data_IF_786248561361
#
_entry.id   IF_786248561361
#
_cell.length_a   1.000
_cell.length_b   1.000
_cell.length_c   1.000
_cell.angle_alpha   90.00
_cell.angle_beta   90.00
_cell.angle_gamma   90.00
#
_symmetry.space_group_name_H-M   'P 1'
#
loop_
_entity.id
_entity.type
_entity.pdbx_description
1 polymer ?
#
# COMPACT_ATOMS: atom_id res chain seq x y z
N UNK A 1 16.15 3.89 -15.37
CA UNK A 1 17.02 2.90 -15.87
C UNK A 1 17.00 1.49 -15.60
N UNK A 2 16.64 0.42 -16.04
CA UNK A 2 16.54 -0.71 -15.65
C UNK A 2 17.78 -1.94 -15.41
N UNK A 3 18.67 -1.19 -15.84
CA UNK A 3 19.97 -2.26 -15.84
C UNK A 3 21.25 -0.82 -15.37
N UNK A 4 20.98 0.22 -15.18
CA UNK A 4 21.22 1.09 -13.63
C UNK A 4 21.08 0.36 -12.17
N UNK A 5 22.40 0.01 -11.62
CA UNK A 5 22.42 -0.16 -10.05
C UNK A 5 22.97 0.59 -8.96
N UNK A 6 23.39 1.11 -9.75
CA UNK A 6 24.92 2.23 -8.98
C UNK A 6 23.70 2.86 -7.78
N UNK A 7 22.48 3.53 -8.15
CA UNK A 7 21.85 4.55 -7.41
C UNK A 7 21.16 3.27 -6.20
N UNK A 8 21.10 1.90 -6.41
CA UNK A 8 21.09 1.14 -5.10
C UNK A 8 22.01 0.77 -4.45
N UNK A 9 22.93 0.44 -4.96
CA UNK A 9 24.64 -0.22 -4.32
C UNK A 9 24.94 0.98 -3.43
N UNK A 10 25.09 2.33 -4.06
CA UNK A 10 25.71 2.95 -3.15
C UNK A 10 24.66 3.86 -2.68
N UNK A 11 23.01 3.38 -2.29
CA UNK A 11 22.50 4.38 -1.29
C UNK A 11 23.16 4.27 -0.16
N UNK A 12 22.89 5.16 0.90
CA UNK A 12 23.41 4.87 2.29
C UNK A 12 22.58 4.35 3.42
N UNK A 13 21.29 3.82 2.70
CA UNK A 13 20.57 3.06 3.40
C UNK A 13 21.06 1.73 2.90
N UNK A 14 20.99 0.92 3.75
CA UNK A 14 21.63 -0.76 3.20
C UNK A 14 20.29 -1.53 2.51
N UNK A 15 18.69 -0.72 2.80
CA UNK A 15 17.46 -2.06 2.48
C UNK A 15 17.54 -1.36 1.33
N UNK A 16 17.74 -0.94 0.05
CA UNK A 16 17.88 -0.84 -1.46
C UNK A 16 18.79 -1.44 -1.79
N UNK A 17 19.97 -2.27 -1.13
CA UNK A 17 20.98 -2.93 -1.55
C UNK A 17 20.33 -4.50 -1.11
N UNK A 18 19.70 -4.46 -0.25
CA UNK A 18 19.17 -5.84 0.58
C UNK A 18 17.72 -6.25 -0.40
N UNK A 19 17.03 -4.99 -1.04
CA UNK A 19 15.90 -5.43 -2.09
C UNK A 19 16.43 -6.07 -3.62
N UNK A 20 17.48 -5.68 -3.99
CA UNK A 20 18.04 -5.93 -5.36
C UNK A 20 18.80 -6.68 -4.68
N UNK A 21 19.80 -7.02 -3.74
CA UNK A 21 20.70 -8.53 -3.59
C UNK A 21 19.62 -9.83 -3.35
N UNK A 22 18.19 -9.78 -2.68
CA UNK A 22 17.39 -10.06 -2.59
C UNK A 22 16.58 -11.09 -4.21
N UNK A 23 16.44 -10.39 -4.67
CA UNK A 23 16.22 -10.33 -6.21
C UNK A 23 17.16 -11.09 -6.77
N UNK A 24 18.81 -10.75 -6.89
CA UNK A 24 19.50 -10.90 -7.86
C UNK A 24 19.93 -12.70 -7.06
N UNK A 25 19.72 -12.98 -6.10
CA UNK A 25 19.72 -14.33 -5.43
C UNK A 25 18.53 -15.10 -5.92
N UNK A 26 17.52 -14.64 -5.59
CA UNK A 26 16.10 -15.09 -6.24
C UNK A 26 16.18 -15.27 -7.73
N UNK A 27 16.54 -14.79 -8.54
CA UNK A 27 16.49 -14.81 -10.20
C UNK A 27 17.90 -16.33 -10.59
N UNK A 28 18.64 -16.53 -9.95
CA UNK A 28 19.60 -17.15 -9.99
C UNK A 28 19.54 -18.26 -9.32
N UNK A 29 18.58 -18.35 -8.49
CA UNK A 29 17.57 -19.67 -7.56
C UNK A 29 16.99 -20.45 -9.01
N UNK A 30 16.71 -22.09 -8.38
CA UNK A 30 16.29 -22.75 -8.86
C UNK A 30 14.88 -22.36 -8.77
N UNK A 31 13.98 -23.06 -9.47
CA UNK A 31 12.12 -23.10 -8.88
C UNK A 31 12.04 -24.44 -7.92
N UNK A 32 11.55 -24.25 -6.83
CA UNK A 32 11.06 -25.25 -5.63
C UNK A 32 9.57 -25.35 -5.59
N UNK A 33 8.82 -26.01 -6.49
CA UNK A 33 7.76 -25.98 -6.01
C UNK A 33 6.92 -27.09 -4.50
N UNK A 34 6.11 -26.81 -4.49
CA UNK A 34 5.35 -26.07 -4.56
C UNK A 34 5.65 -24.46 -4.37
N UNK A 35 6.75 -23.59 -4.10
CA UNK A 35 6.77 -22.56 -3.29
C UNK A 35 7.88 -21.79 -4.16
N UNK A 36 6.94 -20.84 -5.55
CA UNK A 36 7.31 -20.29 -5.58
C UNK A 36 8.17 -18.98 -5.48
N UNK A 37 8.19 -18.61 -4.61
CA UNK A 37 8.95 -17.27 -3.68
C UNK A 37 10.25 -18.19 -2.83
N UNK A 38 10.27 -19.02 -3.12
CA UNK A 38 11.19 -20.03 -2.45
C UNK A 38 13.23 -19.31 -2.66
N UNK A 39 13.45 -18.69 -2.00
CA UNK A 39 14.97 -18.68 -2.44
C UNK A 39 16.17 -19.03 -1.73
N UNK A 40 16.79 -20.50 -1.77
CA UNK A 40 17.28 -20.53 -0.79
C UNK A 40 18.78 -20.90 -0.94
N UNK A 41 19.32 -20.42 -2.11
CA UNK A 41 20.74 -19.17 -2.31
C UNK A 41 21.10 -18.38 -1.38
N UNK A 42 19.63 -17.59 -0.97
CA UNK A 42 20.15 -16.24 -0.92
C UNK A 42 21.12 -16.63 0.84
N UNK A 43 20.41 -17.07 1.97
CA UNK A 43 21.44 -17.41 3.03
C UNK A 43 21.62 -18.74 3.40
N UNK A 44 22.17 -19.67 2.54
CA UNK A 44 22.69 -21.21 2.44
C UNK A 44 23.19 -20.93 4.11
N UNK A 45 23.13 -22.33 4.74
CA UNK A 45 22.16 -23.38 4.72
C UNK A 45 20.82 -22.85 5.33
N UNK A 46 20.46 -22.04 5.23
CA UNK A 46 19.11 -21.58 5.86
C UNK A 46 18.01 -21.59 4.19
N UNK A 47 16.95 -22.07 5.07
CA UNK A 47 15.95 -21.60 3.81
C UNK A 47 15.57 -20.04 3.71
N UNK A 48 14.94 -19.59 3.37
CA UNK A 48 14.45 -18.10 2.89
C UNK A 48 13.27 -18.12 1.94
N UNK A 49 12.50 -17.36 1.76
CA UNK A 49 11.73 -16.84 0.31
C UNK A 49 11.73 -15.28 -0.07
N UNK A 50 11.52 -14.88 -1.33
CA UNK A 50 11.93 -13.87 -1.50
C UNK A 50 10.94 -12.64 -0.94
N UNK A 51 9.45 -12.93 -0.17
CA UNK A 51 9.10 -12.27 1.07
C UNK A 51 9.79 -11.57 1.61
N UNK A 52 10.90 -12.15 1.99
CA UNK A 52 11.85 -11.62 3.18
C UNK A 52 12.50 -11.06 3.10
N UNK A 53 12.77 -10.61 1.86
CA UNK A 53 13.99 -9.53 1.07
C UNK A 53 13.46 -8.39 0.57
N UNK A 54 11.96 -8.18 0.68
CA UNK A 54 11.37 -6.75 0.32
C UNK A 54 11.60 -6.64 -1.12
N UNK A 55 11.69 -7.43 -1.38
CA UNK A 55 12.29 -7.80 -3.19
C UNK A 55 10.85 -7.24 -3.82
N UNK A 56 9.31 -6.68 -3.67
CA UNK A 56 8.19 -6.98 -4.24
C UNK A 56 7.87 -8.54 -4.63
N UNK A 57 7.86 -9.36 -3.78
CA UNK A 57 7.48 -10.58 -4.30
C UNK A 57 6.36 -11.04 -5.49
N UNK A 58 5.94 -10.54 -6.01
CA UNK A 58 5.30 -10.42 -7.00
C UNK A 58 5.76 -10.30 -7.89
N UNK A 59 6.47 -9.19 -7.95
CA UNK A 59 6.88 -8.84 -9.36
C UNK A 59 8.47 -9.48 -9.50
N UNK A 60 9.08 -10.01 -8.38
CA UNK A 60 10.04 -10.97 -8.13
C UNK A 60 9.98 -12.22 -9.37
N UNK A 61 8.55 -12.95 -8.99
CA UNK A 61 8.15 -13.98 -9.45
C UNK A 61 7.86 -13.52 -10.69
N UNK A 62 7.47 -12.53 -11.38
CA UNK A 62 7.16 -12.56 -12.71
C UNK A 62 8.40 -11.92 -13.63
N UNK A 63 9.10 -11.34 -13.13
CA UNK A 63 10.72 -11.14 -13.65
C UNK A 63 11.48 -12.08 -13.60
N UNK A 64 11.13 -13.40 -13.04
CA UNK A 64 12.21 -14.08 -12.82
C UNK A 64 11.73 -15.34 -13.95
N UNK A 65 10.33 -15.33 -14.62
CA UNK A 65 9.46 -15.89 -15.47
C UNK A 65 9.86 -15.55 -16.47
N UNK A 66 10.39 -14.68 -16.82
CA UNK A 66 11.37 -13.23 -17.91
C UNK A 66 12.50 -13.80 -17.51
N UNK A 67 13.31 -14.04 -16.97
CA UNK A 67 14.70 -14.46 -17.11
C UNK A 67 15.62 -14.29 -17.89
N UNK A 68 15.18 -15.25 -18.46
CA UNK A 68 16.11 -15.67 -20.04
C UNK A 68 16.35 -14.62 -21.18
N UNK A 69 15.11 -13.60 -21.02
CA UNK A 69 15.06 -12.32 -21.90
C UNK A 69 15.63 -10.87 -21.17
N UNK A 70 15.67 -11.10 -19.87
CA UNK A 70 15.86 -9.95 -19.46
C UNK A 70 17.86 -9.45 -19.00
N UNK A 71 18.23 -8.90 -19.28
CA UNK A 71 19.99 -8.08 -19.09
C UNK A 71 20.32 -8.47 -17.74
N UNK A 72 21.46 -8.85 -17.65
CA UNK A 72 22.23 -9.88 -16.33
C UNK A 72 21.93 -8.61 -15.50
N UNK A 73 22.22 -7.05 -15.07
CA UNK A 73 21.94 -6.29 -13.91
C UNK A 73 20.46 -6.06 -13.92
N UNK A 74 19.82 -6.76 -14.56
CA UNK A 74 18.26 -6.15 -14.40
C UNK A 74 17.89 -5.67 -13.22
N UNK A 75 17.05 -4.59 -13.18
CA UNK A 75 16.46 -4.16 -11.78
C UNK A 75 15.02 -3.29 -12.33
N UNK A 76 13.97 -3.57 -11.44
CA UNK A 76 12.79 -3.66 -11.63
C UNK A 76 12.28 -2.41 -10.68
N UNK A 77 13.12 -1.97 -9.57
CA UNK A 77 12.92 -1.34 -8.59
C UNK A 77 12.17 0.31 -8.97
N UNK A 78 13.41 0.78 -9.77
CA UNK A 78 13.18 1.85 -10.66
C UNK A 78 11.74 2.13 -11.33
N UNK A 79 11.71 0.92 -12.25
CA UNK A 79 9.92 1.01 -12.96
C UNK A 79 8.78 0.83 -12.20
N UNK A 80 8.99 0.15 -10.61
CA UNK A 80 8.66 0.08 -9.81
C UNK A 80 8.29 1.51 -9.00
N UNK A 81 8.82 2.23 -8.62
CA UNK A 81 8.66 3.68 -8.29
C UNK A 81 7.64 4.13 -9.05
N UNK A 82 8.47 4.44 -10.44
CA UNK A 82 7.10 4.81 -11.50
C UNK A 82 5.75 4.50 -11.52
N UNK A 83 5.55 2.81 -11.24
CA UNK A 83 4.32 2.76 -11.20
C UNK A 83 3.87 3.28 -9.93
N UNK A 84 4.17 3.20 -8.74
CA UNK A 84 3.66 3.50 -7.53
C UNK A 84 3.67 5.34 -7.57
N UNK A 85 4.49 6.05 -8.25
CA UNK A 85 4.26 7.49 -8.04
C UNK A 85 2.67 7.85 -9.16
N UNK A 86 2.72 6.99 -10.49
CA UNK A 86 1.58 7.06 -11.38
C UNK A 86 -0.14 6.53 -10.76
N UNK A 87 0.31 5.23 -9.97
CA UNK A 87 -0.73 5.31 -8.99
C UNK A 87 -1.11 6.21 -8.06
N UNK A 88 -0.30 6.05 -7.30
CA UNK A 88 -0.71 7.05 -6.16
C UNK A 88 -1.02 8.70 -6.54
N UNK A 89 -0.90 9.44 -7.55
CA UNK A 89 -1.60 10.67 -8.28
C UNK A 89 -2.98 10.02 -9.01
N UNK A 90 -2.93 9.17 -9.94
CA UNK A 90 -4.14 8.67 -10.52
C UNK A 90 -5.35 8.32 -9.22
N UNK A 91 -4.51 7.64 -8.10
CA UNK A 91 -6.24 7.35 -7.25
C UNK A 91 -6.24 8.52 -6.28
N UNK A 92 -5.40 9.29 -6.04
CA UNK A 92 -5.94 10.16 -5.57
C UNK A 92 -6.20 11.31 -5.73
N UNK A 93 -6.32 11.72 -7.40
CA UNK A 93 -6.85 12.46 -8.04
C UNK A 93 -8.41 12.07 -8.06
N UNK A 94 -8.29 10.83 -8.63
CA UNK A 94 -9.83 10.16 -8.30
C UNK A 94 -10.94 10.19 -7.21
N UNK A 95 -10.25 10.05 -6.00
CA UNK A 95 -10.78 9.92 -4.92
C UNK A 95 -11.02 11.12 -4.63
N UNK A 96 -10.27 12.40 -4.58
CA UNK A 96 -10.39 13.70 -4.43
C UNK A 96 -11.49 14.26 -5.65
N UNK A 97 -11.64 14.01 -6.37
CA UNK A 97 -12.29 14.34 -7.26
C UNK A 97 -14.05 14.00 -7.39
N UNK A 98 -13.89 11.96 -6.96
CA UNK A 98 -15.36 11.90 -6.30
C UNK A 98 -15.87 12.64 -5.35
N UNK A 99 -15.42 12.17 -4.09
CA UNK A 99 -15.32 12.99 -2.38
C UNK A 99 -16.31 14.66 -3.03
N UNK A 100 -15.24 15.02 -3.81
CA UNK A 100 -15.98 16.58 -4.35
C UNK A 100 -16.77 16.31 -5.27
N UNK A 101 -17.62 15.27 -5.55
CA UNK A 101 -18.72 15.90 -6.37
C UNK A 101 -18.05 16.47 -7.72
N UNK A 102 -16.96 16.15 -8.45
CA UNK A 102 -16.39 17.50 -9.53
C UNK A 102 -17.12 16.13 -10.31
N UNK A 103 -17.53 16.56 -11.68
CA UNK A 103 -18.25 16.69 -12.92
C UNK A 103 -16.88 16.86 -13.62
N UNK A 104 -17.04 16.18 -15.21
CA UNK A 104 -15.61 16.08 -16.31
C UNK A 104 -15.66 17.48 -16.90
N UNK A 105 -17.26 18.39 -16.49
CA UNK A 105 -17.16 19.67 -17.16
C UNK A 105 -16.65 20.74 -16.40
N UNK A 106 -16.50 20.31 -14.91
CA UNK A 106 -16.12 21.36 -13.97
C UNK A 106 -14.19 21.64 -13.97
N UNK A 107 -13.99 22.42 -14.93
CA UNK A 107 -12.45 22.44 -15.51
C UNK A 107 -12.23 22.86 -13.94
N UNK A 108 -12.47 23.83 -13.07
CA UNK A 108 -11.88 24.34 -12.06
C UNK A 108 -11.46 23.30 -10.92
N UNK A 109 -12.64 22.72 -10.55
CA UNK A 109 -12.61 21.54 -9.71
C UNK A 109 -11.50 20.43 -10.08
N UNK A 110 -11.34 20.66 -11.62
CA UNK A 110 -10.59 19.33 -11.65
C UNK A 110 -9.28 19.08 -11.59
N UNK A 111 -9.05 20.61 -12.14
CA UNK A 111 -7.41 21.28 -11.55
C UNK A 111 -7.33 21.10 -10.21
N UNK A 112 -8.15 21.40 -9.22
CA UNK A 112 -7.78 22.15 -7.66
C UNK A 112 -7.69 20.21 -7.33
N UNK A 113 -8.58 19.05 -8.05
CA UNK A 113 -8.37 17.74 -7.87
C UNK A 113 -7.15 17.27 -7.77
N UNK A 114 -6.26 17.43 -9.05
CA UNK A 114 -5.14 17.61 -9.50
C UNK A 114 -3.54 18.09 -8.78
N UNK A 115 -4.26 19.50 -8.40
CA UNK A 115 -3.46 19.87 -7.43
C UNK A 115 -3.75 18.96 -6.08
N UNK A 116 -4.32 18.68 -5.54
CA UNK A 116 -4.38 18.23 -4.29
C UNK A 116 -4.12 16.74 -4.48
N UNK A 117 -4.21 15.87 -5.54
CA UNK A 117 -3.16 14.98 -5.80
C UNK A 117 -1.62 15.06 -5.93
N UNK A 118 -1.14 15.95 -6.48
CA UNK A 118 -0.21 16.56 -6.62
C UNK A 118 0.53 16.42 -5.03
N UNK A 119 -0.01 17.50 -4.21
CA UNK A 119 0.36 16.99 -2.54
C UNK A 119 0.35 15.88 -2.05
N UNK A 120 -0.58 15.29 -2.32
CA UNK A 120 0.11 13.29 -2.03
C UNK A 120 0.94 13.18 -2.49
N UNK A 121 1.39 13.23 -3.82
CA UNK A 121 2.49 12.33 -4.86
C UNK A 121 3.85 13.34 -3.72
N UNK A 122 3.88 14.08 -4.04
CA UNK A 122 5.04 15.23 -3.19
C UNK A 122 5.00 14.98 -1.74
N UNK A 123 4.47 14.03 -1.17
CA UNK A 123 4.57 13.83 0.47
C UNK A 123 5.91 12.94 0.95
N UNK A 124 6.39 13.82 1.85
CA UNK A 124 7.96 13.27 2.16
C UNK A 124 8.01 11.90 2.51
N UNK A 125 7.49 10.99 3.32
CA UNK A 125 7.46 9.91 3.54
C UNK A 125 7.24 8.95 2.58
N UNK A 126 6.39 9.22 1.08
CA UNK A 126 6.73 8.52 0.18
C UNK A 126 7.42 8.64 -0.77
N UNK A 127 8.66 9.77 -0.93
CA UNK A 127 9.68 10.11 -1.62
C UNK A 127 10.96 9.33 -0.42
N UNK A 128 10.99 9.47 0.77
CA UNK A 128 11.78 8.88 2.04
C UNK A 128 11.38 7.13 0.81
N UNK A 129 10.72 6.85 1.43
CA UNK A 129 10.06 5.26 1.26
C UNK A 129 10.52 4.85 -0.02
N UNK A 130 10.70 5.84 -1.40
CA UNK A 130 10.88 5.12 -2.99
C UNK A 130 12.14 4.70 -3.02
N UNK A 131 13.22 6.05 -1.81
CA UNK A 131 15.30 5.33 -2.31
C UNK A 131 15.37 4.63 -1.12
N UNK A 132 14.52 4.12 0.05
CA UNK A 132 14.64 3.45 1.34
C UNK A 132 14.21 2.33 1.46
N UNK A 133 12.78 1.90 1.50
CA UNK A 133 11.93 0.79 1.71
C UNK A 133 10.68 0.71 0.22
N UNK A 134 11.35 0.24 -1.24
CA UNK A 134 11.00 0.87 -2.30
C UNK A 134 9.48 0.12 -2.31
N UNK A 135 9.56 -1.34 -1.52
CA UNK A 135 8.26 -2.24 -1.79
C UNK A 135 7.08 -1.32 -0.71
N UNK A 136 7.52 -0.38 0.52
CA UNK A 136 6.57 0.32 1.19
C UNK A 136 6.30 1.37 0.68
N UNK A 137 6.54 2.00 -0.55
CA UNK A 137 6.22 2.97 -1.73
C UNK A 137 4.97 2.88 -2.28
N UNK A 138 4.05 1.79 -1.98
CA UNK A 138 2.88 1.05 -2.36
C UNK A 138 1.67 1.74 -1.99
N UNK A 139 1.78 2.86 -1.38
CA UNK A 139 0.53 3.45 -0.26
C UNK A 139 -0.40 3.43 -1.30
N UNK A 140 -1.04 3.58 -2.42
CA UNK A 140 -1.97 3.56 -3.34
C UNK A 140 -2.74 2.41 -2.87
N UNK A 141 -2.08 1.27 -2.31
CA UNK A 141 -2.55 0.57 -2.04
C UNK A 141 -3.52 0.59 -1.06
N UNK A 142 -3.68 1.29 -0.52
CA UNK A 142 -4.85 1.98 1.09
C UNK A 142 -5.93 3.09 0.14
N UNK A 143 -5.39 3.93 -0.97
CA UNK A 143 -5.84 4.36 -1.84
C UNK A 143 -7.01 3.84 -3.10
N UNK A 144 -6.70 2.69 -2.95
CA UNK A 144 -7.26 1.43 -4.14
C UNK A 144 -8.66 1.19 -2.81
N UNK A 145 -8.01 0.64 -1.40
CA UNK A 145 -9.00 0.22 -0.58
C UNK A 145 -10.26 1.28 -0.34
N UNK A 146 -9.95 2.61 -0.41
CA UNK A 146 -10.60 4.03 0.34
C UNK A 146 -11.88 3.32 -1.59
N UNK A 147 -10.46 3.73 -2.51
CA UNK A 147 -12.20 3.75 -3.24
C UNK A 147 -12.75 2.50 -3.70
N UNK A 148 -12.20 1.50 -2.89
CA UNK A 148 -13.46 0.40 -2.56
C UNK A 148 -14.69 0.48 -2.07
N UNK A 149 -14.02 1.17 -0.85
CA UNK A 149 -14.90 1.54 0.25
C UNK A 149 -16.06 1.99 -0.45
N UNK A 150 -15.41 3.67 -1.03
CA UNK A 150 -16.46 4.52 -1.45
C UNK A 150 -17.24 4.07 -2.58
N UNK A 151 -16.93 2.96 -3.59
CA UNK A 151 -17.72 2.43 -4.45
C UNK A 151 -19.08 1.69 -3.54
N UNK A 152 -18.42 0.74 -2.35
CA UNK A 152 -19.27 -0.12 -1.67
C UNK A 152 -20.30 0.59 -1.17
N UNK A 153 -20.26 1.93 -1.06
CA UNK A 153 -21.23 2.90 -0.35
C UNK A 153 -22.36 3.77 -1.34
N UNK A 154 -21.94 3.93 -2.45
CA UNK A 154 -22.93 4.28 -3.56
C UNK A 154 -24.52 3.65 -3.15
N UNK A 155 -25.67 4.62 -3.23
CA UNK A 155 -27.05 3.91 -3.34
C UNK A 155 -27.32 3.76 -4.62
N UNK A 156 -26.86 4.23 -6.04
CA UNK A 156 -27.71 4.12 -7.13
C UNK A 156 -26.40 2.82 -8.01
N UNK A 157 -25.45 2.76 -7.75
CA UNK A 157 -25.25 1.68 -8.42
C UNK A 157 -23.99 0.90 -7.71
N UNK A 158 -24.59 -0.15 -6.64
CA UNK A 158 -23.89 -0.75 -5.40
C UNK A 158 -23.42 -1.93 -6.64
N UNK A 159 -21.66 -2.35 -5.89
CA UNK A 159 -21.34 -3.59 -6.72
C UNK A 159 -21.80 -5.25 -6.06
N UNK A 160 -22.39 -5.68 -6.42
CA UNK A 160 -22.59 -7.40 -6.13
C UNK A 160 -21.81 -7.60 -4.94
N UNK A 161 -21.94 -8.35 -4.03
CA UNK A 161 -21.43 -9.11 -2.95
C UNK A 161 -19.98 -9.77 -3.77
N UNK A 162 -20.49 -10.77 -4.82
CA UNK A 162 -19.21 -11.26 -5.35
C UNK A 162 -18.30 -10.35 -6.71
N UNK A 163 -18.83 -9.17 -6.69
CA UNK A 163 -17.49 -8.13 -7.31
C UNK A 163 -16.94 -7.67 -5.91
N UNK A 164 -17.51 -7.35 -5.07
CA UNK A 164 -16.18 -6.98 -3.64
C UNK A 164 -16.04 -8.33 -3.49
N UNK A 165 -16.28 -9.49 -3.33
CA UNK A 165 -15.20 -10.42 -2.92
C UNK A 165 -14.06 -10.33 -4.09
N UNK A 166 -14.50 -9.97 -5.35
CA UNK A 166 -13.06 -10.56 -6.14
C UNK A 166 -12.18 -8.85 -6.00
N UNK A 167 -12.99 -7.54 -5.35
CA UNK A 167 -12.12 -6.98 -5.52
C UNK A 167 -11.51 -6.70 -3.76
N UNK A 168 -11.80 -7.52 -3.17
CA UNK A 168 -10.80 -7.34 -2.32
C UNK A 168 -9.94 -8.27 -2.20
N UNK A 169 -10.27 -9.52 -2.72
CA UNK A 169 -9.35 -10.73 -3.58
C UNK A 169 -8.18 -10.50 -4.15
N UNK A 170 -8.12 -9.76 -5.03
CA UNK A 170 -7.63 -9.06 -5.60
C UNK A 170 -6.10 -8.06 -4.82
N UNK A 171 -7.24 -7.13 -3.47
CA UNK A 171 -6.41 -6.47 -2.77
C UNK A 171 -5.42 -6.95 -1.88
N UNK A 172 -6.20 -8.47 -1.07
CA UNK A 172 -5.25 -9.43 -0.79
C UNK A 172 -4.23 -9.68 -1.15
N UNK A 173 -4.29 -10.74 -2.42
CA UNK A 173 -2.88 -10.74 -3.24
C UNK A 173 -1.64 -9.47 -3.33
N UNK A 174 -2.43 -8.46 -3.77
CA UNK A 174 -1.27 -7.09 -3.73
C UNK A 174 -1.05 -6.97 -2.50
N UNK A 175 -1.37 -6.96 -1.67
CA UNK A 175 -0.97 -6.56 -0.32
C UNK A 175 0.22 -7.85 -0.01
N UNK A 176 -0.22 -9.08 0.18
CA UNK A 176 0.83 -10.24 0.29
C UNK A 176 1.59 -10.43 -0.67
N UNK A 177 1.39 -9.87 -1.77
CA UNK A 177 2.52 -10.04 -3.09
C UNK A 177 3.50 -8.97 -3.57
N UNK A 178 3.10 -7.41 -2.38
CA UNK A 178 3.98 -6.08 -2.71
C UNK A 178 4.43 -6.21 -1.30
N UNK A 179 3.71 -6.18 0.11
CA UNK A 179 4.52 -6.13 0.74
C UNK A 179 3.41 -6.86 2.29
N UNK A 180 4.07 -7.15 3.48
CA UNK A 180 2.83 -7.74 4.86
C UNK A 180 2.41 -6.58 5.08
N UNK A 181 3.00 -5.27 5.48
CA UNK A 181 2.43 -4.52 6.34
C UNK A 181 1.32 -3.69 5.51
N UNK A 182 1.07 -3.70 4.45
CA UNK A 182 -0.44 -3.31 3.14
C UNK A 182 -1.45 -4.40 4.15
N UNK A 183 -1.39 -5.97 4.58
CA UNK A 183 -2.43 -6.26 5.02
C UNK A 183 -3.32 -5.72 6.15
N UNK A 184 -2.74 -5.69 7.40
CA UNK A 184 -3.30 -4.80 8.04
C UNK A 184 -3.76 -3.17 7.72
N UNK A 185 -3.35 -2.81 6.93
CA UNK A 185 -3.74 -1.26 7.02
C UNK A 185 -4.95 -1.52 5.89
N UNK A 186 -4.76 -2.30 4.54
CA UNK A 186 -6.02 -2.83 3.86
C UNK A 186 -7.00 -3.12 4.59
N UNK A 187 -6.56 -3.99 5.59
CA UNK A 187 -7.92 -5.26 6.12
C UNK A 187 -8.28 -3.95 6.91
N UNK A 188 -7.99 -3.11 7.67
CA UNK A 188 -8.84 -2.47 8.43
C UNK A 188 -9.91 -1.81 7.78
N UNK A 189 -9.48 -1.33 6.37
CA UNK A 189 -10.39 -0.19 5.43
C UNK A 189 -11.72 -1.50 5.35
N UNK A 190 -11.21 -3.00 4.93
CA UNK A 190 -12.04 -3.70 4.65
C UNK A 190 -13.28 -4.03 5.59
N UNK A 191 -12.61 -4.01 7.13
CA UNK A 191 -13.75 -4.53 8.35
C UNK A 191 -14.06 -2.79 8.22
N UNK A 192 -13.46 -2.07 8.22
CA UNK A 192 -14.48 -0.33 8.53
C UNK A 192 -15.77 -0.79 7.08
N UNK A 193 -15.69 -1.20 6.03
CA UNK A 193 -16.52 -1.52 5.10
C UNK A 193 -18.06 -2.53 5.12
N UNK A 194 -17.29 -3.99 5.89
CA UNK A 194 -18.04 -4.84 6.45
C UNK A 194 -18.89 -4.35 7.63
N UNK A 195 -18.11 -3.34 8.63
CA UNK A 195 -18.98 -3.03 9.61
C UNK A 195 -20.18 -1.77 8.91
N UNK A 196 -19.47 -1.40 8.30
CA UNK A 196 -20.96 -0.15 7.67
C UNK A 196 -22.51 -0.83 6.77
N UNK A 197 -21.91 -2.38 5.88
CA UNK A 197 -22.73 -3.27 5.46
C UNK A 197 -23.76 -4.08 6.57
N UNK A 198 -23.20 -4.24 7.36
CA UNK A 198 -23.86 -4.80 8.46
C UNK A 198 -24.82 -3.72 9.22
N UNK A 199 -24.52 -2.53 9.16
CA UNK A 199 -24.85 -1.64 10.21
C UNK A 199 -26.15 -0.95 8.84
N UNK A 200 -26.31 -1.16 7.89
CA UNK A 200 -26.61 -1.03 6.21
C UNK A 200 -27.91 -2.26 6.33
N UNK A 201 -28.00 -3.00 7.00
CA UNK A 201 -28.66 -4.90 7.26
C UNK A 201 -28.78 -5.54 5.90
N UNK A 202 -27.19 -5.48 5.31
CA UNK A 202 -27.14 -6.16 3.87
C UNK A 202 -27.40 -7.40 3.91
N UNK A 203 -27.19 -8.16 5.40
CA UNK A 203 -27.21 -9.58 5.05
C UNK A 203 -25.72 -9.92 5.57
N UNK A 204 -25.79 -11.29 6.13
CA UNK A 204 -24.29 -11.94 6.60
C UNK A 204 -23.55 -11.94 5.58
N UNK A 205 -24.12 -12.89 4.64
CA UNK A 205 -23.19 -12.75 3.39
C UNK A 205 -22.63 -11.65 2.44
N UNK A 206 -23.38 -10.54 2.60
CA UNK A 206 -22.28 -9.63 2.51
C UNK A 206 -21.42 -8.53 3.31
N UNK A 207 -21.61 -9.49 4.54
CA UNK A 207 -20.40 -8.75 5.35
C UNK A 207 -19.16 -9.92 5.37
N UNK A 208 -19.51 -10.95 5.69
CA UNK A 208 -18.33 -12.17 5.86
C UNK A 208 -17.36 -12.23 4.56
N UNK A 209 -18.33 -12.41 3.32
CA UNK A 209 -17.81 -13.11 2.06
C UNK A 209 -16.35 -12.14 1.32
N UNK A 210 -16.37 -10.78 1.89
CA UNK A 210 -15.22 -10.14 1.24
C UNK A 210 -14.11 -10.12 2.38
N UNK A 211 -14.15 -10.15 3.36
CA UNK A 211 -13.34 -10.80 4.47
C UNK A 211 -12.43 -11.99 4.17
N UNK A 212 -13.66 -13.11 3.97
CA UNK A 212 -13.38 -14.61 3.63
C UNK A 212 -12.14 -14.51 2.44
N UNK A 213 -13.09 -13.79 1.55
CA UNK A 213 -12.35 -13.78 -0.09
C UNK A 213 -10.71 -12.91 0.34
N UNK A 214 -10.78 -11.68 1.09
CA UNK A 214 -9.28 -11.27 1.14
C UNK A 214 -8.30 -12.31 1.61
N UNK A 215 -9.13 -12.45 2.82
CA UNK A 215 -8.13 -13.46 3.58
C UNK A 215 -7.31 -15.11 3.51
N UNK A 216 -8.44 -15.45 2.41
CA UNK A 216 -8.08 -16.90 1.64
C UNK A 216 -7.40 -16.27 0.85
N UNK A 217 -7.21 -15.13 -0.33
CA UNK A 217 -6.14 -14.94 -1.51
C UNK A 217 -5.10 -14.38 -0.69
N UNK A 218 -4.69 -14.08 0.57
CA UNK A 218 -3.68 -13.52 1.25
C UNK A 218 -2.95 -14.42 1.44
N UNK A 219 -3.53 -15.84 2.36
CA UNK A 219 -3.03 -16.50 3.22
C UNK A 219 -2.47 -17.51 1.87
N UNK A 220 -3.38 -17.98 0.81
CA UNK A 220 -2.79 -18.66 -0.39
C UNK A 220 -1.77 -18.07 -1.37
N UNK A 221 -1.76 -17.12 -1.77
CA UNK A 221 -0.57 -15.74 -2.40
C UNK A 221 0.62 -16.03 -1.22
N UNK A 222 0.87 -16.43 0.11
CA UNK A 222 1.99 -16.61 1.23
C UNK A 222 2.12 -17.76 1.08
N UNK A 223 1.13 -18.72 1.19
CA UNK A 223 1.89 -20.35 0.93
C UNK A 223 2.71 -20.06 -0.51
N UNK A 224 1.80 -19.85 -1.74
CA UNK A 224 2.57 -20.09 -2.70
C UNK A 224 4.38 -19.44 -2.81
N UNK A 225 4.27 -17.96 -2.08
CA UNK A 225 5.43 -17.78 -1.80
C UNK A 225 6.67 -18.10 -0.71
N UNK A 226 5.87 -19.29 -0.21
CA UNK A 226 7.09 -19.92 0.99
C UNK A 226 7.22 -19.13 2.15
N UNK A 227 5.88 -18.42 2.64
CA UNK A 227 6.23 -18.06 4.00
C UNK A 227 6.34 -18.95 5.03
N UNK A 228 6.09 -20.31 5.15
CA UNK A 228 6.28 -21.12 6.01
C UNK A 228 6.65 -22.18 5.67
N UNK A 229 7.49 -22.13 4.68
CA UNK A 229 8.64 -23.03 4.22
C UNK A 229 9.97 -22.56 4.55
N UNK A 230 10.04 -21.56 4.80
CA UNK A 230 11.52 -20.62 5.52
C UNK A 230 11.77 -21.15 7.12
N UNK A 231 13.17 -21.19 6.79
CA UNK A 231 13.11 -21.84 8.13
C UNK A 231 14.50 -20.94 8.92
N UNK A 232 14.21 -19.75 8.34
CA UNK A 232 15.36 -18.40 9.26
C UNK A 232 14.08 -17.53 9.06
N UNK A 233 13.77 -17.33 10.92
CA UNK A 233 12.94 -16.16 11.66
C UNK A 233 14.35 -15.11 11.12
N UNK A 234 13.96 -14.47 10.56
CA UNK A 234 14.63 -13.00 10.58
C UNK A 234 14.89 -12.48 12.45
N UNK A 235 16.23 -11.91 12.19
CA UNK A 235 16.30 -11.02 13.79
C UNK A 235 15.46 -10.17 13.40
N UNK A 236 14.16 -10.06 14.50
CA UNK A 236 13.47 -8.87 14.52
C UNK A 236 14.32 -8.50 16.29
N UNK A 237 14.66 -7.10 15.84
CA UNK A 237 14.99 -6.07 17.12
C UNK A 237 13.84 -5.27 17.20
N UNK A 238 13.38 -6.01 18.00
CA UNK A 238 11.96 -5.83 18.54
C UNK A 238 11.70 -4.26 19.08
N UNK A 239 12.51 -3.11 18.24
CA UNK A 239 11.94 -1.78 18.43
C UNK A 239 10.82 -1.30 17.73
N UNK A 240 9.28 -1.27 18.00
CA UNK A 240 8.84 -0.33 18.06
C UNK A 240 9.44 1.25 18.38
N UNK A 241 9.70 1.47 17.11
CA UNK A 241 9.61 2.84 17.58
C UNK A 241 8.46 3.62 17.09
N UNK A 242 7.35 4.35 17.77
CA UNK A 242 6.14 4.76 17.47
C UNK A 242 6.85 6.17 17.39
N UNK A 243 5.87 6.48 15.92
CA UNK A 243 6.43 8.33 15.38
C UNK A 243 5.09 8.81 16.61
N UNK A 244 5.18 10.02 17.16
CA UNK A 244 3.94 10.53 17.89
C UNK A 244 3.49 10.98 16.79
N UNK A 245 2.12 11.41 16.70
CA UNK A 245 1.05 12.68 15.87
C UNK A 245 1.85 13.65 15.82
N UNK A 246 2.57 13.95 16.63
CA UNK A 246 3.19 15.62 16.57
C UNK A 246 4.06 15.56 15.38
N UNK A 247 4.93 14.54 14.82
CA UNK A 247 6.02 14.60 13.98
C UNK A 247 5.06 14.21 12.26
N UNK A 248 3.80 14.31 12.59
CA UNK A 248 3.06 14.69 11.26
C UNK A 248 2.85 15.63 10.95
N UNK A 249 3.10 16.63 11.47
CA UNK A 249 3.06 18.43 11.61
C UNK A 249 4.39 18.93 11.44
N UNK A 250 5.30 18.45 12.49
CA UNK A 250 6.33 19.53 12.57
C UNK A 250 7.95 18.23 12.22
N UNK A 251 8.48 18.86 11.05
CA UNK A 251 9.95 18.47 10.66
C UNK A 251 10.54 18.19 11.84
N UNK A 252 11.53 17.18 12.11
CA UNK A 252 12.80 16.76 12.92
C UNK A 252 12.61 16.45 14.40
N UNK A 253 11.46 16.36 14.30
CA UNK A 253 10.97 15.65 15.89
C UNK A 253 11.33 14.45 16.35
N UNK A 254 11.68 13.52 15.02
CA UNK A 254 12.13 11.99 15.51
C UNK A 254 13.51 11.99 15.75
N UNK A 255 13.88 11.40 16.27
CA UNK A 255 15.05 10.69 17.04
C UNK A 255 15.74 9.77 16.05
N UNK A 256 14.96 8.72 14.71
CA UNK A 256 15.84 8.09 13.97
C UNK A 256 14.76 8.37 12.65
N UNK A 257 15.22 7.99 11.26
CA UNK A 257 14.89 8.38 10.15
C UNK A 257 13.53 7.18 10.10
N UNK A 258 13.18 6.27 10.48
CA UNK A 258 11.98 5.85 11.05
C UNK A 258 10.88 6.33 11.27
N UNK A 259 11.13 7.48 12.14
CA UNK A 259 10.31 8.39 13.17
C UNK A 259 10.24 9.43 12.28
N UNK A 260 10.65 9.96 11.55
CA UNK A 260 10.47 11.05 10.45
C UNK A 260 9.05 10.49 9.81
N UNK A 261 7.58 11.07 9.65
CA UNK A 261 7.07 10.75 9.65
C UNK A 261 5.71 11.97 8.90
N UNK A 262 6.74 13.23 8.82
CA UNK A 262 6.72 14.62 8.19
C UNK A 262 5.80 14.42 7.04
N UNK A 263 4.02 15.35 7.21
CA UNK A 263 3.42 14.77 6.00
C UNK A 263 4.11 15.95 4.85
N UNK A 264 4.79 17.11 5.44
CA UNK A 264 5.07 17.81 4.11
C UNK A 264 4.10 18.93 4.30
N UNK A 265 5.00 20.37 4.35
CA UNK A 265 3.85 21.71 4.22
C UNK A 265 2.85 21.76 4.06
N UNK A 266 2.41 21.29 2.42
CA UNK A 266 1.14 21.07 1.28
C UNK A 266 0.28 20.09 2.24
N UNK A 267 0.69 19.24 2.90
CA UNK A 267 -0.13 18.61 3.51
C UNK A 267 -0.78 18.86 4.65
N UNK A 268 0.05 19.33 5.25
CA UNK A 268 -0.33 20.18 6.46
C UNK A 268 -1.40 21.31 6.84
N UNK A 269 -0.73 22.18 5.83
CA UNK A 269 -1.83 23.52 5.16
C UNK A 269 -3.27 22.87 4.60
N UNK A 270 -3.39 21.79 4.01
CA UNK A 270 -4.59 21.16 3.80
C UNK A 270 -5.63 20.41 4.88
N UNK A 271 -4.85 19.78 5.71
CA UNK A 271 -5.03 19.31 7.10
C UNK A 271 -5.98 20.34 7.54
N UNK A 272 -5.21 21.83 7.97
CA UNK A 272 -5.65 22.66 8.72
C UNK A 272 -6.63 23.60 8.20
N UNK A 273 -6.74 23.82 6.17
CA UNK A 273 -7.79 24.06 5.79
C UNK A 273 -9.18 23.15 5.92
N UNK A 274 -8.67 21.90 5.95
CA UNK A 274 -10.44 21.00 5.90
C UNK A 274 -10.98 21.10 7.25
N UNK A 275 -9.75 21.49 8.43
CA UNK A 275 -10.64 21.81 10.05
C UNK A 275 -10.78 22.74 10.04
N UNK A 276 -10.84 24.23 9.73
CA UNK A 276 -11.28 25.25 9.21
C UNK A 276 -12.74 25.13 8.40
N UNK A 277 -12.96 24.54 7.37
CA UNK A 277 -13.85 24.14 6.57
C UNK A 277 -15.00 23.39 7.39
N UNK A 278 -14.25 22.68 8.06
CA UNK A 278 -15.33 21.73 9.07
C UNK A 278 -15.64 22.42 10.44
N UNK A 279 -15.66 23.36 10.71
CA UNK A 279 -15.45 24.81 12.03
C UNK A 279 -16.64 25.20 11.22
N UNK A 280 -16.07 25.76 9.84
CA UNK A 280 -17.60 26.61 9.69
C UNK A 280 -18.59 25.94 9.11
N UNK A 281 -18.40 24.96 8.66
CA UNK A 281 -19.37 23.65 8.38
C UNK A 281 -20.06 22.37 9.22
N UNK A 282 -20.19 23.35 10.68
CA UNK A 282 -20.24 22.19 11.94
C UNK A 282 -21.27 21.49 11.69
N UNK A 283 -22.71 21.49 10.98
CA UNK A 283 -23.77 20.75 10.72
C UNK A 283 -23.22 19.32 10.05
N UNK A 284 -22.96 20.18 8.57
CA UNK A 284 -23.02 19.39 7.62
C UNK A 284 -21.85 18.15 8.20
N UNK A 285 -20.82 18.41 8.92
CA UNK A 285 -19.59 18.02 9.52
C UNK A 285 -19.98 16.60 10.38
N UNK A 286 -20.79 16.75 11.09
CA UNK A 286 -21.44 16.20 12.53
C UNK A 286 -21.97 15.55 11.69
N UNK A 287 -22.71 15.74 10.48
CA UNK A 287 -23.82 14.61 9.70
C UNK A 287 -22.72 13.32 9.31
N UNK A 288 -21.47 13.96 8.30
CA UNK A 288 -20.47 13.19 7.83
C UNK A 288 -19.97 12.35 8.92
N UNK A 289 -19.46 13.15 9.77
CA UNK A 289 -19.00 12.16 11.36
C UNK A 289 -19.33 10.96 11.71
N UNK A 290 -20.88 11.31 12.03
CA UNK A 290 -22.07 10.46 12.11
C UNK A 290 -21.96 8.88 11.10
N UNK A 291 -22.07 9.52 10.30
CA UNK A 291 -22.34 8.36 9.27
C UNK A 291 -21.36 7.41 8.63
N UNK A 292 -19.83 7.55 8.73
CA UNK A 292 -18.89 7.41 8.71
C UNK A 292 -17.40 7.02 9.52
N UNK A 293 -18.53 7.27 11.21
CA UNK A 293 -17.61 7.01 12.07
C UNK A 293 -16.48 5.58 12.01
N UNK A 294 -17.38 4.85 11.20
CA UNK A 294 -16.45 2.94 10.97
C UNK A 294 -15.06 3.77 10.21
N UNK A 295 -15.42 4.42 9.55
CA UNK A 295 -13.83 4.78 8.31
C UNK A 295 -12.93 5.91 9.16
N UNK A 296 -13.60 6.49 9.95
CA UNK A 296 -13.02 7.06 10.99
C UNK A 296 -11.80 6.94 12.17
N UNK A 297 -12.80 5.71 12.40
CA UNK A 297 -12.52 4.86 13.27
C UNK A 297 -10.79 4.21 12.92
N UNK A 298 -11.30 3.51 11.46
CA UNK A 298 -9.90 2.66 11.18
C UNK A 298 -8.98 3.77 10.60
N UNK A 299 -9.14 4.53 10.16
CA UNK A 299 -8.09 6.05 10.01
C UNK A 299 -7.05 5.89 11.09
N UNK A 300 -7.27 6.01 12.44
CA UNK A 300 -7.10 6.71 13.96
C UNK A 300 -6.34 5.67 14.41
N UNK A 301 -6.40 4.29 14.11
CA UNK A 301 -5.97 3.16 14.44
C UNK A 301 -5.19 2.61 13.66
#
# INVERSE_FOLDING_TARGET
>A
DPVCVDWILNNPSPDPSQHYLGWVFYRRSGWHLPYLGANYSAIYPYRTSILYTDSIPLLAVVCKLLGGVLPARFQYLGLWGLFCYAMQGGLAQALIARIGGVRPQDTAKNRASVLGAGVLVLFPALNIRMFAHTALAANWLVLLALWVWLCAEQSENRPSTGKLCLWWGVLGLLCAGIHLYYLPMVGMVLVATCVQRGLEKRGSAAVVLPIVSFCTVALAELVVLGAFAANFAGYSNGYLSGADLANLFVPGLGTSWEQEVYAGLGTTAAVVLALAGLLVQRKKAAEFFRRHTHIVVAAVV
#
